data_IF_184317368075
#
_entry.id   IF_184317368075
#
_cell.length_a   1.000
_cell.length_b   1.000
_cell.length_c   1.000
_cell.angle_alpha   90.00
_cell.angle_beta   90.00
_cell.angle_gamma   90.00
#
_symmetry.space_group_name_H-M   'P 1'
#
loop_
_entity.id
_entity.type
_entity.pdbx_description
1 polymer ?
#
# COMPACT_ATOMS: atom_id res chain seq x y z
N UNK A 1 -18.19 -19.38 17.00
CA UNK A 1 -16.93 -18.86 15.90
C UNK A 1 -16.97 -17.61 14.99
N UNK A 2 -16.13 -16.91 15.29
CA UNK A 2 -15.73 -15.49 14.24
C UNK A 2 -16.33 -15.95 13.15
N UNK A 3 -17.26 -14.73 12.44
CA UNK A 3 -17.55 -14.43 10.49
C UNK A 3 -16.17 -14.23 10.16
N UNK A 4 -15.77 -15.17 9.12
CA UNK A 4 -15.68 -15.16 7.94
C UNK A 4 -15.40 -13.65 7.48
N UNK A 5 -13.39 -12.76 7.49
CA UNK A 5 -13.69 -12.20 6.59
C UNK A 5 -13.05 -12.48 5.19
N UNK A 6 -13.82 -11.47 4.42
CA UNK A 6 -13.89 -12.19 2.60
C UNK A 6 -12.58 -10.95 2.24
N UNK A 7 -11.68 -11.70 1.55
CA UNK A 7 -10.94 -10.82 1.05
C UNK A 7 -10.49 -11.24 -0.35
N UNK A 8 -10.92 -10.22 -1.33
CA UNK A 8 -10.55 -9.59 -2.91
C UNK A 8 -9.16 -9.53 -3.10
N UNK A 9 -8.24 -10.11 -3.83
CA UNK A 9 -7.26 -10.03 -4.30
C UNK A 9 -7.05 -10.16 -5.76
N UNK A 10 -6.83 -8.52 -6.51
CA UNK A 10 -6.61 -8.86 -8.12
C UNK A 10 -5.50 -8.94 -8.50
N UNK A 11 -5.07 -9.55 -9.52
CA UNK A 11 -3.53 -9.75 -9.96
C UNK A 11 -3.13 -11.22 -8.99
N UNK A 12 -4.36 -12.21 -8.67
CA UNK A 12 -3.79 -13.01 -7.59
C UNK A 12 -2.99 -13.95 -8.02
N UNK A 13 -2.28 -14.23 -9.69
CA UNK A 13 -1.56 -15.39 -9.75
C UNK A 13 -0.28 -14.64 -10.68
N UNK A 14 -0.37 -13.35 -10.04
CA UNK A 14 0.80 -12.96 -10.72
C UNK A 14 1.83 -12.96 -9.12
N UNK A 15 3.36 -12.56 -9.12
CA UNK A 15 4.45 -12.61 -8.31
C UNK A 15 3.96 -12.38 -6.83
N UNK A 16 3.49 -10.95 -7.36
CA UNK A 16 2.96 -9.79 -5.45
C UNK A 16 1.95 -10.99 -4.68
N UNK A 17 0.48 -11.52 -6.04
CA UNK A 17 -0.67 -12.10 -5.60
C UNK A 17 -0.19 -13.81 -4.81
N UNK A 18 0.61 -14.01 -5.89
CA UNK A 18 1.14 -15.64 -5.37
C UNK A 18 1.67 -15.39 -3.93
N UNK A 19 2.56 -14.42 -3.85
CA UNK A 19 3.42 -14.42 -2.42
C UNK A 19 2.33 -13.66 -1.23
N UNK A 20 1.92 -13.41 -1.41
CA UNK A 20 0.49 -12.72 -0.30
C UNK A 20 -0.16 -13.71 0.23
N UNK A 21 -1.07 -14.47 -0.61
CA UNK A 21 -2.32 -15.04 -0.51
C UNK A 21 -1.81 -15.92 0.39
N UNK A 22 -0.46 -16.86 0.70
CA UNK A 22 -0.53 -17.84 1.43
C UNK A 22 -0.47 -16.98 3.28
N UNK A 23 0.21 -15.86 3.21
CA UNK A 23 0.69 -15.09 4.16
C UNK A 23 -1.26 -14.59 4.43
N UNK A 24 -1.92 -14.80 3.91
CA UNK A 24 -3.40 -14.11 4.35
C UNK A 24 -3.97 -15.21 4.86
N UNK A 25 -3.77 -16.12 3.68
CA UNK A 25 -4.31 -17.59 4.28
C UNK A 25 -3.65 -18.16 5.70
N UNK A 26 -2.74 -18.20 6.14
CA UNK A 26 -1.87 -18.23 7.10
C UNK A 26 -2.09 -17.85 8.41
N UNK A 27 -3.00 -16.63 8.21
CA UNK A 27 -3.06 -15.98 9.35
C UNK A 27 -2.58 -14.62 9.79
N UNK A 28 -1.23 -14.24 9.30
CA UNK A 28 -0.44 -13.27 9.10
C UNK A 28 -0.96 -11.77 9.04
N UNK A 29 -2.56 -11.66 8.67
CA UNK A 29 -2.77 -10.56 8.32
C UNK A 29 -3.66 -9.95 9.36
N UNK A 30 -4.87 -10.98 9.53
CA UNK A 30 -5.81 -10.63 10.52
C UNK A 30 -5.85 -11.57 11.90
N UNK A 31 -4.76 -11.91 12.27
CA UNK A 31 -4.72 -13.17 13.20
C UNK A 31 -4.73 -14.20 13.28
N UNK A 32 -4.39 -15.08 14.42
CA UNK A 32 -3.83 -16.70 14.27
C UNK A 32 -5.43 -17.46 14.38
N UNK A 33 -6.39 -16.39 14.63
CA UNK A 33 -7.83 -17.18 15.26
C UNK A 33 -9.21 -16.68 14.10
N UNK A 34 -8.74 -15.53 13.04
CA UNK A 34 -9.94 -15.34 11.77
C UNK A 34 -9.62 -15.94 11.14
N UNK A 35 -11.36 -16.77 10.80
CA UNK A 35 -11.31 -17.17 9.34
C UNK A 35 -11.41 -16.54 8.34
N UNK A 36 -11.13 -16.90 7.42
CA UNK A 36 -11.10 -16.35 5.72
C UNK A 36 -11.57 -16.95 4.66
N UNK A 37 -12.37 -16.03 3.49
CA UNK A 37 -12.60 -16.33 2.37
C UNK A 37 -11.70 -15.61 1.09
N UNK A 38 -11.18 -16.23 0.52
CA UNK A 38 -10.36 -15.37 -0.26
C UNK A 38 -11.01 -15.88 -2.01
N UNK A 39 -11.12 -14.27 -2.55
CA UNK A 39 -11.84 -14.38 -3.84
C UNK A 39 -10.73 -13.25 -4.54
N UNK A 40 -10.32 -14.73 -5.63
CA UNK A 40 -8.84 -13.87 -6.34
C UNK A 40 -9.39 -13.79 -7.79
N UNK A 41 -9.22 -12.81 -7.93
CA UNK A 41 -9.33 -12.31 -9.22
C UNK A 41 -8.30 -12.08 -10.09
N UNK A 42 -8.86 -12.64 -11.22
CA UNK A 42 -7.65 -12.42 -12.92
C UNK A 42 -7.78 -12.24 -13.73
N UNK A 43 -6.83 -11.71 -14.63
CA UNK A 43 -7.73 -11.78 -16.45
C UNK A 43 -7.78 -12.92 -16.94
N UNK A 44 -8.59 -13.16 -17.74
CA UNK A 44 -9.27 -14.71 -18.18
C UNK A 44 -8.24 -15.11 -18.73
N UNK A 45 -7.09 -14.94 -19.47
CA UNK A 45 -5.84 -15.12 -19.68
C UNK A 45 -4.81 -15.91 -18.81
N UNK A 46 -5.08 -15.29 -17.44
CA UNK A 46 -4.44 -15.86 -16.16
C UNK A 46 -4.94 -17.25 -15.24
N UNK A 47 -6.25 -17.52 -15.64
CA UNK A 47 -7.13 -17.88 -14.92
C UNK A 47 -6.58 -19.30 -15.11
N UNK A 48 -5.86 -20.21 -16.11
CA UNK A 48 -5.13 -21.69 -15.78
C UNK A 48 -4.08 -20.97 -14.95
N UNK A 49 -3.01 -19.78 -14.74
CA UNK A 49 -2.25 -20.26 -13.56
C UNK A 49 -2.67 -20.16 -12.35
N UNK A 50 -4.06 -19.15 -12.37
CA UNK A 50 -4.99 -19.46 -11.38
C UNK A 50 -5.35 -20.57 -10.38
N UNK A 51 -5.46 -21.56 -11.46
CA UNK A 51 -6.28 -23.03 -11.16
C UNK A 51 -5.17 -23.77 -10.22
N UNK A 52 -3.57 -23.37 -10.63
CA UNK A 52 -2.24 -24.01 -10.06
C UNK A 52 -2.09 -23.22 -8.94
N UNK A 53 -2.64 -21.85 -9.00
CA UNK A 53 -2.66 -21.35 -7.53
C UNK A 53 -3.13 -22.11 -6.41
N UNK A 54 -4.60 -22.17 -6.62
CA UNK A 54 -5.73 -22.64 -5.82
C UNK A 54 -4.90 -24.24 -5.36
N UNK A 55 -4.72 -24.69 -5.88
CA UNK A 55 -4.21 -26.11 -5.65
C UNK A 55 -3.37 -26.08 -4.49
N UNK A 56 -1.97 -25.24 -4.75
CA UNK A 56 -1.38 -24.90 -3.99
C UNK A 56 -1.71 -24.64 -2.35
N UNK A 57 -2.80 -24.02 -2.22
CA UNK A 57 -3.73 -23.15 -1.59
C UNK A 57 -4.18 -24.34 -0.41
N UNK A 58 -4.69 -25.45 -1.55
CA UNK A 58 -5.62 -26.54 -1.06
C UNK A 58 -4.26 -27.25 -0.51
N UNK A 59 -3.39 -27.48 -1.03
CA UNK A 59 -2.02 -28.71 -0.41
C UNK A 59 -1.61 -28.05 0.78
N UNK A 60 -1.65 -26.59 1.11
CA UNK A 60 -1.26 -25.87 2.24
C UNK A 60 -2.26 -26.50 3.63
N UNK A 61 -3.25 -26.90 3.40
CA UNK A 61 -4.26 -27.01 4.47
C UNK A 61 -4.67 -26.56 5.65
N UNK A 62 -4.30 -24.69 4.80
CA UNK A 62 -4.56 -24.05 5.86
C UNK A 62 -5.98 -23.85 6.70
N UNK A 63 -6.08 -24.18 7.97
CA UNK A 63 -7.17 -23.95 9.11
C UNK A 63 -8.00 -22.71 9.05
N UNK A 64 -7.89 -21.66 8.44
CA UNK A 64 -8.68 -20.50 8.48
C UNK A 64 -9.93 -20.57 6.92
N UNK A 65 -8.43 -21.07 6.03
CA UNK A 65 -9.49 -21.02 5.04
C UNK A 65 -9.99 -21.45 4.54
N UNK A 66 -11.15 -21.13 4.76
CA UNK A 66 -12.83 -21.66 4.44
C UNK A 66 -13.21 -22.20 3.23
N UNK A 67 -12.74 -21.20 2.36
CA UNK A 67 -13.53 -21.13 1.16
C UNK A 67 -12.26 -20.24 -0.16
N UNK A 68 -12.06 -20.58 -1.41
CA UNK A 68 -11.44 -19.69 -2.43
C UNK A 68 -12.70 -19.80 -3.28
N UNK A 69 -12.56 -18.99 -4.21
CA UNK A 69 -13.67 -18.10 -5.43
C UNK A 69 -12.54 -17.45 -6.40
N UNK A 70 -12.35 -18.34 -7.30
CA UNK A 70 -11.09 -18.01 -8.30
C UNK A 70 -12.06 -17.21 -9.56
N UNK A 71 -12.24 -16.14 -10.08
CA UNK A 71 -12.94 -16.10 -11.01
C UNK A 71 -12.12 -14.62 -11.86
N UNK A 72 -12.37 -14.56 -13.42
CA UNK A 72 -12.13 -13.24 -14.13
C UNK A 72 -13.46 -12.32 -14.31
N UNK A 73 -14.24 -12.47 -13.48
CA UNK A 73 -15.72 -11.29 -13.34
C UNK A 73 -15.55 -10.65 -12.30
N UNK A 74 -15.28 -9.40 -12.27
CA UNK A 74 -15.32 -8.08 -10.97
C UNK A 74 -16.24 -8.38 -9.90
N UNK A 75 -17.70 -8.46 -10.66
CA UNK A 75 -18.94 -8.25 -10.04
C UNK A 75 -18.52 -9.85 -8.85
N UNK A 76 -18.42 -10.74 -9.16
CA UNK A 76 -18.12 -11.94 -8.80
C UNK A 76 -17.15 -11.83 -7.83
N UNK A 77 -15.77 -11.40 -8.27
CA UNK A 77 -15.26 -11.17 -7.52
C UNK A 77 -14.79 -9.89 -6.10
N UNK A 78 -15.62 -9.11 -6.40
CA UNK A 78 -15.92 -7.88 -5.12
C UNK A 78 -17.84 -8.26 -4.43
N UNK A 79 -18.20 -9.50 -4.83
CA UNK A 79 -19.27 -9.63 -3.88
C UNK A 79 -18.94 -9.90 -2.28
N UNK A 80 -19.72 -9.32 -1.63
CA UNK A 80 -20.06 -9.10 -0.08
C UNK A 80 -18.21 -8.84 0.29
N UNK A 81 -17.17 -8.68 -0.42
CA UNK A 81 -15.93 -8.79 0.52
C UNK A 81 -15.84 -7.52 1.36
N UNK A 82 -15.00 -7.41 2.55
CA UNK A 82 -14.37 -6.72 3.34
C UNK A 82 -13.32 -6.08 3.10
N UNK A 83 -12.27 -6.67 2.54
CA UNK A 83 -11.06 -5.98 2.34
C UNK A 83 -11.39 -6.30 0.09
N UNK A 84 -10.65 -5.40 -0.36
CA UNK A 84 -9.90 -5.47 -1.62
C UNK A 84 -8.82 -5.44 -1.50
N UNK A 85 -8.00 -5.88 -1.93
CA UNK A 85 -6.46 -5.85 -1.86
C UNK A 85 -5.89 -5.51 -3.74
N UNK A 86 -5.88 -4.70 -3.75
CA UNK A 86 -6.01 -4.42 -5.58
C UNK A 86 -4.41 -4.45 -6.18
N UNK A 87 -4.02 -5.26 -6.69
CA UNK A 87 -2.36 -5.63 -6.82
C UNK A 87 -2.03 -5.53 -7.91
N UNK A 88 -3.34 -6.35 -9.52
CA UNK A 88 -3.04 -6.42 -10.44
C UNK A 88 -2.59 -5.06 -10.83
N UNK A 89 -1.83 -4.73 -11.64
CA UNK A 89 -1.81 -3.51 -12.69
C UNK A 89 -0.93 -4.15 -14.03
N UNK A 90 -0.69 -3.02 -14.97
CA UNK A 90 0.26 -3.49 -16.43
C UNK A 90 1.45 -2.59 -15.57
N UNK A 91 2.53 -3.27 -15.65
CA UNK A 91 3.85 -2.73 -15.28
C UNK A 91 4.30 -1.84 -16.52
N UNK A 92 4.97 -0.65 -16.20
CA UNK A 92 5.34 -0.07 -17.02
C UNK A 92 6.47 -0.58 -18.05
N UNK A 93 6.38 -0.32 -19.45
CA UNK A 93 7.59 -1.28 -20.52
C UNK A 93 8.41 0.21 -20.75
N UNK A 94 9.76 -0.49 -21.25
CA UNK A 94 10.51 0.15 -21.90
C UNK A 94 9.75 1.17 -22.83
N UNK A 95 10.12 2.15 -23.47
CA UNK A 95 9.72 3.96 -23.77
C UNK A 95 7.92 3.79 -24.01
N UNK A 96 7.75 2.99 -22.43
CA UNK A 96 6.65 4.11 -22.62
C UNK A 96 6.29 5.21 -21.68
N UNK A 97 5.68 6.15 -21.72
CA UNK A 97 5.01 7.19 -21.59
C UNK A 97 4.68 7.50 -20.17
N UNK A 98 4.81 8.28 -19.17
CA UNK A 98 3.99 8.07 -17.73
C UNK A 98 2.27 7.74 -17.81
N UNK A 99 1.88 9.27 -19.06
CA UNK A 99 0.52 9.32 -19.70
C UNK A 99 0.44 7.86 -20.17
N UNK A 100 0.77 7.51 -21.06
CA UNK A 100 0.17 5.97 -21.42
C UNK A 100 -0.16 5.05 -20.41
N UNK A 101 0.64 4.69 -19.24
CA UNK A 101 0.54 4.01 -18.54
C UNK A 101 -0.77 4.00 -17.42
N UNK A 102 -0.30 5.37 -16.84
CA UNK A 102 -1.71 6.30 -16.38
C UNK A 102 -2.95 6.00 -17.44
N UNK A 103 -3.13 6.11 -18.12
CA UNK A 103 -4.32 6.28 -19.22
C UNK A 103 -4.86 4.30 -19.16
N UNK A 104 -3.93 3.27 -19.64
CA UNK A 104 -4.06 2.24 -19.15
C UNK A 104 -4.44 1.50 -17.72
N UNK A 105 -3.99 1.74 -16.88
CA UNK A 105 -4.00 1.57 -15.59
C UNK A 105 -5.61 2.05 -15.15
N UNK A 106 -5.65 3.56 -15.31
CA UNK A 106 -6.96 3.96 -15.21
C UNK A 106 -8.20 3.42 -15.42
N UNK A 107 -8.26 2.70 -16.51
CA UNK A 107 -9.28 2.03 -17.06
C UNK A 107 -9.56 0.98 -16.34
N UNK A 108 -8.48 -0.02 -15.73
CA UNK A 108 -8.68 -0.94 -15.06
C UNK A 108 -9.44 -0.30 -13.67
N UNK A 109 -8.67 0.52 -12.97
CA UNK A 109 -9.05 1.20 -11.57
C UNK A 109 -10.46 1.41 -11.47
N UNK A 110 -10.77 2.50 -12.78
CA UNK A 110 -12.10 2.65 -12.92
C UNK A 110 -13.11 1.76 -12.73
N UNK A 111 -12.90 0.93 -13.55
CA UNK A 111 -14.23 -0.70 -13.60
C UNK A 111 -13.96 -1.30 -12.34
N UNK A 112 -12.33 -1.73 -11.75
CA UNK A 112 -12.76 -2.18 -10.35
C UNK A 112 -13.33 -1.33 -9.00
N UNK A 113 -13.10 0.15 -8.95
CA UNK A 113 -13.76 1.27 -8.22
C UNK A 113 -15.20 0.96 -8.23
N UNK A 114 -15.87 0.55 -9.55
CA UNK A 114 -17.76 0.74 -9.85
C UNK A 114 -17.60 -0.69 -9.56
N UNK A 115 -17.14 -1.40 -9.65
CA UNK A 115 -17.65 -2.99 -9.07
C UNK A 115 -17.50 -3.51 -8.08
N UNK A 116 -16.80 -2.88 -7.35
CA UNK A 116 -15.85 -2.74 -5.28
C UNK A 116 -17.48 -1.98 -5.13
N UNK A 117 -18.28 -0.59 -5.27
CA UNK A 117 -19.27 -0.11 -5.15
C UNK A 117 -20.60 -0.46 -5.37
N UNK A 118 -20.59 -1.45 -6.35
CA UNK A 118 -22.00 -1.88 -6.46
C UNK A 118 -21.95 -3.70 -5.42
N UNK A 119 -20.95 -4.00 -5.38
CA UNK A 119 -20.89 -5.04 -5.03
C UNK A 119 -20.10 -5.74 -3.65
N UNK A 120 -19.51 -4.53 -3.16
CA UNK A 120 -19.22 -5.09 -1.89
C UNK A 120 -19.51 -4.86 -0.54
N UNK A 121 -19.09 -5.45 0.25
CA UNK A 121 -20.24 -5.42 1.87
C UNK A 121 -19.75 -3.65 2.17
N UNK A 122 -20.48 -3.08 3.04
CA UNK A 122 -20.75 -1.55 3.49
C UNK A 122 -19.65 -0.95 4.02
N UNK A 123 -18.86 -2.62 5.23
CA UNK A 123 -17.54 -2.02 5.71
C UNK A 123 -16.60 -2.03 4.79
N UNK A 124 -16.42 -2.10 3.56
CA UNK A 124 -15.43 -2.53 2.79
C UNK A 124 -14.34 -1.82 3.27
N UNK A 125 -12.82 -2.02 2.60
CA UNK A 125 -11.53 -1.12 3.17
C UNK A 125 -11.08 -1.41 1.49
N UNK A 126 -10.26 -0.91 1.06
CA UNK A 126 -9.69 -0.77 -0.11
C UNK A 126 -7.99 -0.31 -0.08
N UNK A 127 -7.14 -1.31 -0.28
CA UNK A 127 -5.77 -1.59 -0.50
C UNK A 127 -5.10 -0.76 -1.67
N UNK A 128 -5.05 -0.08 -2.56
CA UNK A 128 -4.21 -0.56 -3.74
C UNK A 128 -2.91 -0.45 -3.48
N UNK A 129 -2.06 -1.43 -4.00
CA UNK A 129 -0.81 -1.92 -4.74
C UNK A 129 -0.62 -1.71 -5.63
N UNK A 130 -1.41 -1.80 -6.90
CA UNK A 130 -0.80 -1.63 -8.33
C UNK A 130 -0.23 -0.83 -8.17
N UNK A 131 0.76 -0.25 -9.45
CA UNK A 131 1.28 0.79 -9.55
C UNK A 131 0.81 1.89 -10.72
N UNK A 132 0.98 3.10 -10.87
CA UNK A 132 1.12 4.36 -9.76
C UNK A 132 -0.19 4.35 -8.51
N UNK A 133 0.42 3.97 -7.51
CA UNK A 133 -0.74 3.23 -6.65
C UNK A 133 -1.69 4.40 -5.85
N UNK A 134 -0.81 5.40 -5.64
CA UNK A 134 -1.73 6.96 -5.13
C UNK A 134 -2.60 7.22 -6.24
N UNK A 135 -2.08 7.35 -7.41
CA UNK A 135 -3.06 7.87 -8.56
C UNK A 135 -3.75 6.90 -9.02
N UNK A 136 -4.01 5.73 -8.79
CA UNK A 136 -4.83 4.55 -9.52
C UNK A 136 -5.27 4.60 -8.17
N UNK A 137 -5.46 4.87 -6.73
CA UNK A 137 -6.36 4.63 -5.54
C UNK A 137 -7.32 6.34 -5.99
N UNK A 138 -6.78 7.18 -6.29
CA UNK A 138 -7.21 8.16 -6.61
C UNK A 138 -8.54 8.05 -8.01
N UNK A 139 -8.24 7.38 -8.57
CA UNK A 139 -8.63 7.34 -10.14
C UNK A 139 -10.25 6.26 -9.50
N UNK A 140 -9.72 5.44 -8.88
CA UNK A 140 -10.84 4.42 -8.15
C UNK A 140 -11.85 4.60 -7.20
N UNK A 141 -11.33 5.59 -6.13
CA UNK A 141 -12.03 6.35 -5.46
C UNK A 141 -13.06 7.29 -6.08
N UNK A 142 -12.56 8.17 -6.57
CA UNK A 142 -13.23 9.10 -7.64
C UNK A 142 -14.40 8.26 -8.58
N UNK A 143 -13.98 7.30 -8.55
CA UNK A 143 -15.35 6.37 -9.51
C UNK A 143 -16.08 5.48 -8.79
N UNK A 144 -16.30 5.68 -7.22
CA UNK A 144 -16.97 4.77 -6.78
C UNK A 144 -17.42 5.60 -5.49
N UNK A 145 -18.48 6.73 -5.24
CA UNK A 145 -18.64 7.99 -4.74
C UNK A 145 -19.55 7.50 -3.86
N UNK A 146 -20.10 6.23 -3.31
CA UNK A 146 -21.02 6.16 -2.61
C UNK A 146 -20.19 5.25 -1.07
N UNK A 147 -18.44 4.90 -1.84
CA UNK A 147 -17.87 4.56 -0.68
C UNK A 147 -16.85 5.66 -0.15
N UNK A 148 -16.94 5.29 1.46
CA UNK A 148 -16.19 7.15 1.83
C UNK A 148 -14.92 7.11 1.81
N UNK A 149 -14.05 8.26 1.62
CA UNK A 149 -13.17 8.17 1.14
C UNK A 149 -12.15 7.79 2.32
N UNK A 150 -12.58 7.64 3.87
CA UNK A 150 -11.58 7.00 4.45
C UNK A 150 -11.50 5.59 4.77
N UNK A 151 -11.90 5.08 3.68
CA UNK A 151 -12.06 3.47 3.33
C UNK A 151 -10.93 3.46 2.44
N UNK A 152 -10.29 4.64 1.38
CA UNK A 152 -9.18 3.98 0.28
C UNK A 152 -8.07 4.45 0.55
N UNK A 153 -7.04 3.05 0.70
CA UNK A 153 -5.51 3.54 0.86
C UNK A 153 -4.74 3.09 -0.50
N UNK A 154 -3.51 4.00 -0.31
CA UNK A 154 -2.48 3.21 -1.21
C UNK A 154 -1.25 2.62 -0.64
N UNK A 155 -0.48 1.82 -1.20
CA UNK A 155 0.44 0.81 -0.05
C UNK A 155 1.83 1.99 -0.12
N UNK A 156 2.25 2.62 1.23
CA UNK A 156 3.80 3.44 1.21
C UNK A 156 4.60 2.25 2.16
N UNK A 157 3.89 1.05 3.08
CA UNK A 157 4.47 0.78 4.07
C UNK A 157 5.45 -0.01 3.27
N UNK A 158 6.02 -0.57 2.54
CA UNK A 158 7.02 -0.91 1.63
C UNK A 158 8.25 -0.06 1.53
N UNK A 159 8.16 1.17 1.46
CA UNK A 159 9.39 1.86 1.62
C UNK A 159 9.31 2.42 3.08
N UNK A 160 8.20 2.50 4.05
CA UNK A 160 8.72 2.51 5.56
C UNK A 160 9.86 1.49 5.75
N UNK A 161 9.24 -0.12 5.73
CA UNK A 161 10.26 -1.17 5.97
C UNK A 161 11.37 -1.00 5.16
N UNK A 162 11.67 -0.31 4.29
CA UNK A 162 13.13 0.00 3.76
C UNK A 162 13.93 0.75 4.55
N UNK A 163 13.09 2.02 4.68
CA UNK A 163 13.52 3.15 5.47
C UNK A 163 13.96 2.70 6.95
N UNK A 164 12.74 1.78 7.48
CA UNK A 164 13.36 1.28 8.92
C UNK A 164 14.44 0.47 8.81
N UNK A 165 14.72 -0.71 7.93
CA UNK A 165 15.38 -1.32 8.15
C UNK A 165 17.38 -0.63 7.83
N UNK A 166 17.21 0.44 6.96
CA UNK A 166 18.57 1.02 6.36
C UNK A 166 19.09 1.66 7.73
N UNK A 167 17.62 2.34 8.53
CA UNK A 167 18.21 3.14 10.22
C UNK A 167 18.59 2.12 11.09
N UNK A 168 18.01 1.14 11.09
CA UNK A 168 18.27 -0.27 11.82
C UNK A 168 20.11 -0.68 11.56
N UNK A 169 20.28 -0.95 9.97
CA UNK A 169 21.72 -1.28 10.04
C UNK A 169 22.61 -0.58 10.09
N UNK A 170 22.17 0.99 10.09
CA UNK A 170 23.19 2.01 10.26
C UNK A 170 23.43 2.27 11.55
N UNK A 171 22.37 1.94 12.13
CA UNK A 171 22.68 2.29 14.14
C UNK A 171 23.38 0.79 14.45
N UNK A 172 23.33 -0.12 13.69
CA UNK A 172 23.36 -1.26 14.30
C UNK A 172 22.38 -2.22 15.08
N UNK A 173 21.74 -1.72 15.21
CA UNK A 173 20.26 -2.33 15.63
C UNK A 173 19.16 -3.39 15.53
N UNK A 174 18.38 -3.75 16.41
CA UNK A 174 17.02 -4.50 15.77
C UNK A 174 16.45 -3.31 15.17
N UNK A 175 15.87 -4.26 13.52
CA UNK A 175 14.40 -3.38 13.00
C UNK A 175 13.15 -2.85 14.37
N UNK A 176 13.21 -3.86 15.15
CA UNK A 176 12.00 -3.06 16.22
C UNK A 176 12.58 -2.22 16.99
N UNK A 177 13.64 -1.73 16.88
CA UNK A 177 14.32 -0.33 17.23
C UNK A 177 13.39 0.66 17.08
N UNK A 178 13.64 0.60 15.78
CA UNK A 178 13.02 1.54 14.73
C UNK A 178 11.79 2.14 14.71
N UNK A 179 11.34 3.28 14.93
CA UNK A 179 9.79 3.77 15.42
C UNK A 179 9.64 4.69 14.81
N UNK A 180 8.30 5.52 14.64
CA UNK A 180 7.35 7.00 14.33
C UNK A 180 8.28 7.38 12.97
N UNK A 181 8.08 6.42 12.04
CA UNK A 181 9.32 6.43 10.68
C UNK A 181 7.84 6.66 9.71
N UNK A 182 7.95 8.08 8.91
CA UNK A 182 7.05 8.47 8.03
C UNK A 182 7.71 8.16 6.55
N UNK A 183 7.15 7.93 6.08
CA UNK A 183 7.13 8.36 4.35
C UNK A 183 5.78 9.30 4.13
N UNK A 184 6.94 10.44 3.48
CA UNK A 184 5.52 11.48 2.89
C UNK A 184 5.28 11.65 1.63
N UNK A 185 3.99 11.89 0.82
CA UNK A 185 3.97 12.22 -0.54
C UNK A 185 3.61 10.49 -1.36
N UNK A 186 4.06 10.88 -2.93
CA UNK A 186 3.49 9.96 -3.53
C UNK A 186 4.97 8.59 -3.44
N UNK A 187 4.15 7.54 -3.55
CA UNK A 187 4.93 6.49 -3.85
C UNK A 187 5.62 6.47 -5.36
N UNK A 188 6.68 7.10 -5.26
CA UNK A 188 7.52 7.68 -6.66
C UNK A 188 9.05 7.91 -5.74
N UNK A 189 9.69 7.95 -6.91
CA UNK A 189 11.26 8.83 -6.49
C UNK A 189 11.39 10.39 -5.89
N UNK A 190 10.10 10.40 -5.79
CA UNK A 190 9.76 12.17 -5.01
C UNK A 190 9.36 11.35 -3.49
N UNK A 191 9.42 10.21 -3.45
CA UNK A 191 9.06 10.24 -2.02
C UNK A 191 10.00 10.40 -0.67
N UNK A 192 9.34 10.85 0.78
CA UNK A 192 10.71 11.78 1.26
C UNK A 192 9.89 10.23 2.97
N UNK A 193 11.19 10.11 3.16
CA UNK A 193 11.50 8.92 4.05
C UNK A 193 12.16 9.85 5.48
N UNK A 194 11.17 10.65 6.14
CA UNK A 194 11.18 11.69 7.17
C UNK A 194 12.12 11.04 8.43
N UNK A 195 13.22 10.95 8.15
CA UNK A 195 14.37 10.47 9.41
C UNK A 195 14.62 11.76 10.49
N UNK A 196 13.73 12.35 10.48
CA UNK A 196 13.82 13.59 11.76
C UNK A 196 12.88 13.47 13.12
N UNK A 197 11.86 12.54 12.20
CA UNK A 197 10.57 12.26 13.34
C UNK A 197 10.90 10.43 13.95
N UNK A 198 11.82 10.13 12.87
CA UNK A 198 12.03 8.51 13.03
C UNK A 198 12.83 8.51 14.61
N UNK A 199 12.49 7.46 15.27
CA UNK A 199 13.11 6.61 16.41
C UNK A 199 14.07 5.55 16.32
N UNK A 200 14.76 5.87 16.80
CA UNK A 200 15.67 4.47 17.34
C UNK A 200 16.17 4.24 19.05
N UNK A 201 15.26 3.04 19.66
CA UNK A 201 15.02 3.16 20.87
C UNK A 201 14.80 4.24 21.48
N UNK A 202 13.49 4.98 21.18
CA UNK A 202 12.95 6.31 21.66
C UNK A 202 13.50 7.82 21.43
N UNK A 203 14.74 7.55 20.83
CA UNK A 203 15.95 8.31 20.82
C UNK A 203 15.65 8.88 19.70
N UNK A 204 15.92 10.68 19.00
CA UNK A 204 15.90 10.90 17.43
C UNK A 204 16.43 10.07 16.45
N UNK A 205 16.05 10.01 15.38
CA UNK A 205 17.45 9.08 14.64
C UNK A 205 17.97 9.66 14.32
N UNK A 206 18.00 10.80 13.77
CA UNK A 206 19.24 11.81 13.33
C UNK A 206 20.24 12.06 14.11
N UNK A 207 20.35 12.17 16.23
CA UNK A 207 20.98 12.13 16.91
C UNK A 207 22.01 10.78 16.83
N UNK A 208 21.32 9.63 16.95
CA UNK A 208 21.36 7.95 17.22
C UNK A 208 22.26 8.07 15.85
N UNK A 209 22.07 8.66 15.00
CA UNK A 209 23.25 7.86 13.25
C UNK A 209 24.13 9.15 13.77
N UNK A 210 24.15 10.27 14.01
CA UNK A 210 24.78 11.31 14.07
C UNK A 210 25.85 11.54 12.68
N UNK A 211 25.13 11.23 11.63
CA UNK A 211 25.67 11.10 10.15
C UNK A 211 24.48 11.78 9.23
N UNK A 212 24.40 13.29 9.67
CA UNK A 212 23.50 14.10 9.03
C UNK A 212 23.49 14.35 7.08
N UNK A 213 25.01 14.15 6.82
CA UNK A 213 25.08 14.28 5.16
C UNK A 213 24.78 12.93 4.78
N UNK A 214 25.10 11.65 5.62
CA UNK A 214 24.32 10.33 4.78
C UNK A 214 22.64 10.22 4.71
N UNK A 215 22.16 11.14 6.17
CA UNK A 215 21.20 10.68 6.44
C UNK A 215 20.17 11.72 5.13
N UNK A 216 20.67 12.89 4.96
CA UNK A 216 20.05 13.82 3.59
C UNK A 216 20.78 13.18 1.94
N UNK A 217 21.60 12.58 1.80
CA UNK A 217 22.01 11.95 0.68
C UNK A 217 21.95 10.48 0.56
N UNK A 218 22.31 9.89 1.24
CA UNK A 218 22.63 8.18 0.98
C UNK A 218 21.35 7.85 1.68
N UNK A 219 21.01 7.99 2.29
CA UNK A 219 19.21 7.52 3.20
C UNK A 219 18.37 7.55 2.25
N UNK A 220 17.75 8.85 1.92
CA UNK A 220 16.94 8.98 0.93
C UNK A 220 16.98 8.65 -0.57
N UNK A 221 17.85 8.43 -1.16
CA UNK A 221 18.23 8.06 -1.81
C UNK A 221 18.19 6.22 -2.32
N UNK A 222 18.79 5.66 -1.34
CA UNK A 222 19.00 4.59 -1.07
C UNK A 222 17.45 3.78 -0.97
N UNK A 223 16.52 4.28 -0.55
CA UNK A 223 15.24 4.25 0.18
C UNK A 223 14.35 4.63 -1.07
N UNK A 224 14.10 5.93 -1.86
CA UNK A 224 13.92 6.11 -3.20
C UNK A 224 14.20 5.46 -4.56
N UNK A 225 15.28 4.51 -4.34
CA UNK A 225 15.66 3.93 -5.79
C UNK A 225 15.81 2.23 -5.26
N UNK A 226 15.36 1.75 -4.15
CA UNK A 226 15.29 0.27 -3.77
C UNK A 226 14.57 -0.86 -5.01
N UNK A 227 13.57 0.00 -5.15
CA UNK A 227 12.84 -1.00 -6.48
C UNK A 227 13.36 -0.89 -7.70
N UNK A 228 14.47 0.11 -8.17
CA UNK A 228 15.57 -0.06 -9.27
C UNK A 228 16.38 -1.09 -9.37
N UNK A 229 16.85 -1.13 -8.09
CA UNK A 229 17.92 -1.73 -7.38
C UNK A 229 17.62 -3.18 -7.44
N UNK A 230 16.26 -3.57 -6.59
CA UNK A 230 15.76 -4.90 -6.93
C UNK A 230 15.92 -5.35 -7.88
N UNK A 231 15.25 -4.55 -9.17
CA UNK A 231 14.99 -4.85 -10.83
C UNK A 231 15.94 -5.17 -11.09
N UNK A 232 17.42 -4.53 -10.87
CA UNK A 232 19.01 -4.34 -11.96
C UNK A 232 19.09 -5.90 -11.08
N UNK A 233 19.54 -5.98 -10.00
CA UNK A 233 20.08 -7.44 -9.24
C UNK A 233 18.65 -8.98 -9.32
N UNK A 234 17.70 -8.75 -9.47
CA UNK A 234 16.78 -9.89 -9.54
C UNK A 234 16.32 -9.98 -10.83
N UNK A 235 16.37 -9.24 -11.78
CA UNK A 235 15.42 -9.10 -12.84
C UNK A 235 14.01 -8.90 -13.08
N UNK A 236 13.76 -9.25 -11.80
CA UNK A 236 12.17 -8.81 -11.47
C UNK A 236 11.56 -7.98 -10.72
N UNK A 237 10.80 -7.04 -10.26
CA UNK A 237 10.30 -6.62 -9.64
C UNK A 237 10.35 -6.91 -8.03
N UNK A 238 10.13 -6.22 -7.08
CA UNK A 238 9.90 -6.83 -5.34
C UNK A 238 9.24 -7.63 -4.83
N UNK A 239 8.60 -8.63 -4.59
CA UNK A 239 7.41 -9.41 -4.80
C UNK A 239 7.32 -9.80 -3.06
N UNK A 240 7.94 -10.82 -2.60
CA UNK A 240 7.98 -10.90 -0.81
C UNK A 240 7.86 -9.82 0.27
N UNK A 241 9.06 -8.87 -0.77
CA UNK A 241 8.84 -7.60 0.34
C UNK A 241 7.79 -6.95 0.16
N UNK A 242 6.76 -6.66 -0.82
CA UNK A 242 6.00 -6.37 -1.46
C UNK A 242 4.31 -6.87 -0.41
N UNK A 243 4.08 -7.95 -0.79
CA UNK A 243 3.47 -9.25 0.13
C UNK A 243 3.41 -8.53 2.01
N UNK A 244 4.79 -8.73 2.16
CA UNK A 244 4.54 -8.56 3.32
C UNK A 244 4.37 -6.82 4.39
N UNK A 245 4.44 -6.12 3.08
CA UNK A 245 4.21 -4.60 3.20
C UNK A 245 2.26 -4.47 2.99
N UNK A 246 1.96 -4.82 2.06
CA UNK A 246 0.95 -5.34 2.16
C UNK A 246 -0.35 -5.91 3.34
N UNK A 247 0.23 -7.23 4.15
CA UNK A 247 0.05 -7.56 5.52
C UNK A 247 0.01 -6.59 6.50
N UNK A 248 1.75 -5.93 6.69
CA UNK A 248 2.08 -5.11 7.81
C UNK A 248 0.45 -4.16 7.78
N UNK A 249 0.61 -2.94 6.44
CA UNK A 249 -0.28 -2.27 5.91
C UNK A 249 -1.74 -3.02 6.95
N UNK A 250 -2.37 -3.84 6.81
CA UNK A 250 -3.54 -4.36 6.64
C UNK A 250 -3.73 -4.27 8.20
N UNK A 251 -3.48 -5.51 8.58
CA UNK A 251 -2.64 -5.40 10.26
C UNK A 251 -2.65 -4.14 10.83
N UNK A 252 -1.82 -3.37 10.81
CA UNK A 252 -1.99 -2.00 11.41
C UNK A 252 -2.97 -0.93 10.59
N UNK A 253 -4.06 -1.10 10.05
CA UNK A 253 -4.75 -0.58 9.89
C UNK A 253 -6.25 -1.36 10.66
N UNK A 254 -6.20 -2.37 11.16
CA UNK A 254 -6.92 -3.10 11.67
C UNK A 254 -6.84 -3.36 13.36
N UNK A 255 -5.52 -3.14 13.35
CA UNK A 255 -4.98 -2.98 15.08
C UNK A 255 -4.68 -1.89 16.21
N UNK A 256 -4.86 -1.53 16.90
CA UNK A 256 -4.71 -0.87 17.39
C UNK A 256 -3.41 -0.12 17.47
N UNK A 257 -2.40 0.76 16.96
CA UNK A 257 -1.30 1.31 16.92
C UNK A 257 -0.39 1.47 18.75
N UNK A 258 0.41 0.44 18.86
CA UNK A 258 1.13 1.01 20.18
C UNK A 258 2.09 1.93 20.58
N UNK A 259 1.31 2.40 21.87
CA UNK A 259 2.04 3.72 22.16
C UNK A 259 1.70 4.70 21.58
N UNK A 260 2.80 5.75 21.51
CA UNK A 260 2.67 7.07 20.29
C UNK A 260 3.54 6.71 18.86
N UNK A 261 3.31 5.77 18.48
CA UNK A 261 4.16 4.80 17.16
C UNK A 261 2.92 5.46 16.12
N UNK A 262 3.58 5.25 15.14
CA UNK A 262 2.84 4.96 14.05
C UNK A 262 3.01 4.24 12.84
N UNK A 263 2.22 4.77 11.76
CA UNK A 263 2.91 3.97 10.37
C UNK A 263 2.58 4.77 9.50
N UNK A 264 3.51 4.44 8.09
CA UNK A 264 2.97 5.21 6.35
C UNK A 264 1.61 4.72 5.78
N UNK A 265 0.94 4.93 5.53
CA UNK A 265 0.11 4.47 4.57
C UNK A 265 -0.56 5.86 3.60
N UNK A 266 -0.73 5.96 2.42
CA UNK A 266 -0.89 6.96 1.99
C UNK A 266 -2.62 6.88 1.96
N UNK A 267 -3.62 7.96 2.28
CA UNK A 267 -5.00 8.08 2.40
C UNK A 267 -5.28 9.47 1.83
N UNK A 268 -6.93 9.51 1.69
CA UNK A 268 -6.97 10.80 1.34
C UNK A 268 -7.06 11.73 1.90
N UNK A 269 -6.39 13.10 1.08
CA UNK A 269 -6.20 14.21 2.20
C UNK A 269 -7.06 14.67 2.66
N UNK A 270 -7.33 15.57 3.92
CA UNK A 270 -8.13 16.22 4.70
C UNK A 270 -7.61 17.63 4.83
N UNK A 271 -6.49 18.19 3.85
CA UNK A 271 -5.75 19.30 4.08
C UNK A 271 -4.59 19.35 4.97
N UNK A 272 -4.81 18.11 5.97
CA UNK A 272 -3.49 18.11 7.05
C UNK A 272 -1.71 18.23 6.23
N UNK A 273 -1.46 19.38 6.97
CA UNK A 273 0.52 19.36 6.72
C UNK A 273 0.20 20.21 5.58
N UNK A 274 -0.57 20.85 4.72
CA UNK A 274 -0.81 21.84 3.82
C UNK A 274 -0.95 20.89 2.06
N UNK A 275 -1.40 19.76 2.61
CA UNK A 275 -1.32 18.95 1.62
C UNK A 275 -2.92 19.29 0.97
N UNK A 276 -3.01 19.12 -0.27
CA UNK A 276 -4.54 19.52 -0.83
C UNK A 276 -5.14 18.74 -0.36
N UNK A 277 -6.53 18.93 -0.09
CA UNK A 277 -7.54 17.78 0.14
C UNK A 277 -8.03 17.19 -1.19
N UNK A 278 -8.23 15.97 -0.99
CA UNK A 278 -8.94 14.79 -1.64
C UNK A 278 -7.47 14.15 -2.37
N UNK A 279 -5.94 14.54 -2.98
CA UNK A 279 -5.02 13.89 -3.03
C UNK A 279 -5.09 12.59 -2.41
N UNK A 280 -4.20 11.53 -2.81
CA UNK A 280 -3.71 10.42 -2.19
C UNK A 280 -2.70 10.52 -1.90
N UNK A 281 -2.40 10.89 -0.50
CA UNK A 281 -0.86 10.97 -0.17
C UNK A 281 -0.78 9.94 1.03
N UNK A 282 0.76 9.79 1.13
CA UNK A 282 1.48 9.24 2.44
C UNK A 282 1.32 10.62 3.70
N UNK A 283 0.90 9.81 5.01
CA UNK A 283 0.96 10.32 6.26
C UNK A 283 1.41 9.15 7.00
N UNK A 284 1.92 9.96 8.16
CA UNK A 284 2.00 9.18 9.40
C UNK A 284 0.52 9.04 10.17
N UNK A 285 -0.02 7.58 10.62
CA UNK A 285 -0.96 7.33 10.08
C UNK A 285 -0.91 6.23 11.38
N UNK A 286 -2.01 6.58 12.29
CA UNK A 286 -2.51 5.62 14.01
C UNK A 286 -4.06 5.04 13.56
N UNK A 287 -3.85 4.17 14.05
CA UNK A 287 -5.36 3.48 14.75
C UNK A 287 -5.27 3.77 16.53
N UNK A 288 -6.82 3.82 16.71
CA UNK A 288 -7.18 3.96 18.16
C UNK A 288 -8.53 3.78 18.20
N UNK A 289 -8.99 2.40 18.87
CA UNK A 289 -10.41 1.99 18.78
C UNK A 289 -10.98 1.59 17.42
N UNK A 290 -9.89 1.07 16.61
CA UNK A 290 -10.86 0.02 15.09
C UNK A 290 -10.78 1.80 14.14
N UNK A 291 -10.76 2.31 14.77
CA UNK A 291 -10.42 4.26 13.77
C UNK A 291 -9.29 4.38 13.34
N UNK A 292 -8.88 4.65 12.65
CA UNK A 292 -7.27 5.50 11.58
C UNK A 292 -7.61 7.34 12.00
N UNK A 293 -6.38 7.50 12.21
CA UNK A 293 -6.46 9.12 12.14
C UNK A 293 -4.82 9.31 11.46
N UNK A 294 -5.01 10.45 10.53
CA UNK A 294 -3.34 10.99 10.48
C UNK A 294 -3.10 11.77 11.82
N UNK A 295 -1.67 11.23 11.93
CA UNK A 295 -1.15 11.68 13.23
C UNK A 295 -0.90 13.49 12.97
N UNK A 296 -1.38 14.17 13.94
CA UNK A 296 -1.41 15.85 14.03
C UNK A 296 -0.31 16.35 14.44
N UNK A 297 0.40 17.55 14.15
CA UNK A 297 1.68 17.73 15.11
C UNK A 297 2.97 17.62 15.22
N UNK A 298 3.09 16.82 13.87
CA UNK A 298 4.54 16.32 13.56
C UNK A 298 4.98 17.26 13.09
N UNK A 299 6.39 17.52 13.65
CA UNK A 299 7.49 18.82 13.70
C UNK A 299 7.90 18.62 11.98
N UNK A 300 7.67 19.83 11.53
CA UNK A 300 7.90 19.68 10.10
C UNK A 300 9.31 20.62 9.77
N UNK A 301 10.21 20.99 9.52
CA UNK A 301 11.30 21.56 9.35
C UNK A 301 11.70 22.20 7.77
N UNK A 302 12.30 22.94 7.01
CA UNK A 302 12.41 23.84 6.34
C UNK A 302 12.89 22.79 5.31
N UNK A 303 13.58 21.57 5.35
CA UNK A 303 14.32 20.47 4.89
C UNK A 303 13.38 19.42 4.37
N UNK A 304 12.49 18.88 5.15
CA UNK A 304 11.02 18.53 5.15
C UNK A 304 10.03 18.78 4.52
N UNK A 305 9.51 20.11 4.31
CA UNK A 305 8.91 20.86 4.00
C UNK A 305 9.31 20.94 2.53
N UNK A 306 10.22 21.07 2.21
CA UNK A 306 10.88 21.36 0.68
C UNK A 306 10.64 20.01 0.01
N UNK A 307 10.83 18.58 0.64
CA UNK A 307 10.60 17.51 0.39
C UNK A 307 8.97 17.04 -0.27
N UNK A 308 8.68 17.31 1.37
CA UNK A 308 7.12 16.91 1.52
C UNK A 308 6.77 17.89 0.00
N UNK A 309 6.68 19.04 -0.24
CA UNK A 309 6.15 20.01 -1.43
C UNK A 309 6.62 19.33 -2.43
N UNK A 310 7.79 18.95 -3.00
CA UNK A 310 8.15 18.11 -4.43
C UNK A 310 7.33 17.39 -4.64
N UNK A 311 6.97 16.34 -3.66
CA UNK A 311 6.20 15.51 -3.69
C UNK A 311 4.91 15.28 -3.84
N UNK A 312 3.95 16.37 -3.22
CA UNK A 312 2.73 16.89 -3.22
C UNK A 312 2.60 17.54 -4.90
N UNK A 313 3.62 18.31 -5.20
CA UNK A 313 3.87 18.97 -6.93
C UNK A 313 3.22 17.56 -7.73
N UNK A 314 4.00 16.61 -7.51
CA UNK A 314 4.17 15.29 -8.68
C UNK A 314 2.65 14.87 -8.49
N UNK A 315 2.10 14.47 -7.29
CA UNK A 315 0.67 14.02 -7.36
C UNK A 315 0.03 15.15 -8.05
N UNK A 316 -0.17 16.31 -7.46
CA UNK A 316 -1.12 17.02 -8.55
C UNK A 316 -0.78 17.70 -9.69
N UNK A 317 0.21 17.19 -10.29
CA UNK A 317 0.73 16.94 -11.78
C UNK A 317 0.29 15.22 -12.39
N UNK A 318 -0.03 14.50 -11.59
CA UNK A 318 -0.16 12.89 -11.63
C UNK A 318 -1.98 12.95 -11.99
N UNK A 319 -2.63 13.55 -11.18
CA UNK A 319 -3.74 13.91 -10.70
C UNK A 319 -4.80 14.97 -11.88
N UNK A 320 -3.43 15.83 -12.53
CA UNK A 320 -3.99 16.90 -14.12
C UNK A 320 -4.01 15.75 -14.55
N UNK A 321 -2.73 14.72 -15.14
CA UNK A 321 -3.17 14.15 -16.45
C UNK A 321 -3.84 12.89 -16.43
N UNK A 322 -5.01 12.60 -15.33
CA UNK A 322 -5.84 11.90 -15.24
C UNK A 322 -7.19 12.84 -15.11
N UNK A 323 -7.23 13.74 -14.82
CA UNK A 323 -8.47 14.37 -14.71
C UNK A 323 -9.63 14.15 -15.94
N UNK A 324 -9.57 13.66 -16.79
CA UNK A 324 -10.79 12.63 -17.58
C UNK A 324 -11.44 11.48 -17.01
N UNK A 325 -10.56 10.69 -16.21
CA UNK A 325 -10.37 9.67 -15.67
C UNK A 325 -11.29 9.26 -14.20
N UNK A 326 -11.41 10.64 -13.09
CA UNK A 326 -11.25 10.59 -12.27
C UNK A 326 -13.32 11.15 -12.06
N UNK A 327 -13.60 10.72 -12.96
CA UNK A 327 -15.34 10.81 -13.14
C UNK A 327 -16.03 12.17 -12.44
N UNK A 328 -17.10 12.64 -13.68
CA UNK A 328 -17.71 13.56 -13.17
C UNK A 328 -18.79 13.72 -12.22
#
# INVERSE_FOLDING_TARGET
MKTPIKVAVTGAAGQIGYALLFRIASGQMFGPDQPLTLHLIEIPDALGALDGVMMELHDCAFPLLESVVPTADLNEGFRDINWALLVGSVPRKAGMERKDLLGINGKIFIGQGQAIEKNASADVRILVVGNPCNTNCLIAMNNAKEIPSDRWFAMTRLDENRARAQLAHKAGVGIGSVTNMTIWGNHSSTQYPDFYNARIDNRPADEVIGDEKWLKNEFIAIVQQRGAAVIKARGLSSAGSAANAVVDTVFSLTNDTPGNNWHSVAVCSDGSYDVEEGLISSFPVRVRGGRWEIVQGVPINDFSRAKIDASVTELKEEKSLVAELLGK
#
